data_IF_460003140726
#
_entry.id   IF_460003140726
#
_cell.length_a   1.000
_cell.length_b   1.000
_cell.length_c   1.000
_cell.angle_alpha   90.00
_cell.angle_beta   90.00
_cell.angle_gamma   90.00
#
_symmetry.space_group_name_H-M   'P 1'
#
loop_
_entity.id
_entity.type
_entity.pdbx_description
1 polymer ?
#
# COMPACT_ATOMS: atom_id res chain seq x y z
N UNK A 1 4.65 -8.54 -9.09
CA UNK A 1 5.40 -7.46 -8.43
C UNK A 1 4.16 -7.21 -7.26
N UNK A 2 5.06 -6.88 -5.88
CA UNK A 2 4.70 -6.54 -4.60
C UNK A 2 3.38 -5.06 -5.26
N UNK A 3 1.97 -5.40 -4.46
CA UNK A 3 1.40 -4.30 -4.44
C UNK A 3 1.34 -3.29 -5.99
N UNK A 4 1.32 -4.04 -6.79
CA UNK A 4 0.84 -3.64 -8.13
C UNK A 4 -1.04 -3.43 -8.51
N UNK A 5 -1.48 -4.22 -7.64
CA UNK A 5 -2.65 -3.51 -7.25
C UNK A 5 -3.46 -2.32 -6.66
N UNK A 6 -2.67 -2.05 -5.58
CA UNK A 6 -2.60 -0.56 -4.87
C UNK A 6 -2.02 0.50 -5.76
N UNK A 7 -0.70 0.18 -6.83
CA UNK A 7 -0.10 1.30 -7.28
C UNK A 7 -1.25 1.48 -8.56
N UNK A 8 -2.29 0.65 -9.47
CA UNK A 8 -2.95 0.52 -10.34
C UNK A 8 -4.32 1.43 -9.71
N UNK A 9 -5.09 0.78 -7.97
CA UNK A 9 -5.83 1.73 -7.60
C UNK A 9 -5.39 3.09 -7.05
N UNK A 10 -4.17 4.44 -7.35
CA UNK A 10 -4.05 5.08 -7.45
C UNK A 10 -3.90 6.23 -8.82
N UNK A 11 -4.27 5.65 -9.81
CA UNK A 11 -4.48 6.06 -11.11
C UNK A 11 -5.47 6.49 -11.72
N UNK A 12 -5.80 7.85 -11.82
CA UNK A 12 -7.12 8.76 -11.80
C UNK A 12 -7.46 9.14 -11.19
N UNK A 13 -7.17 8.62 -10.05
CA UNK A 13 -7.48 9.51 -8.89
C UNK A 13 -7.43 11.08 -8.34
N UNK A 14 -8.04 11.53 -7.43
CA UNK A 14 -6.87 13.15 -7.18
C UNK A 14 -5.60 13.03 -6.22
N UNK A 15 -5.57 12.06 -5.83
CA UNK A 15 -4.23 11.84 -4.96
C UNK A 15 -4.41 12.03 -3.77
N UNK A 16 -5.90 12.25 -3.01
CA UNK A 16 -5.94 12.68 -1.84
C UNK A 16 -5.13 11.77 -1.22
N UNK A 17 -5.14 12.25 0.40
CA UNK A 17 -5.38 10.97 1.35
C UNK A 17 -6.00 9.92 1.60
N UNK A 18 -7.08 10.49 1.19
CA UNK A 18 -8.00 9.11 1.36
C UNK A 18 -8.37 8.13 0.23
N UNK A 19 -8.01 8.61 -0.67
CA UNK A 19 -7.90 7.57 -2.12
C UNK A 19 -6.55 7.05 -2.23
N UNK A 20 -5.36 7.49 -1.36
CA UNK A 20 -3.97 6.96 -1.29
C UNK A 20 -4.45 5.62 0.27
N UNK A 21 -4.84 6.10 1.33
CA UNK A 21 -5.58 5.21 2.27
C UNK A 21 -6.21 3.99 1.49
N UNK A 22 -7.16 4.01 0.69
CA UNK A 22 -8.06 2.93 0.06
C UNK A 22 -7.18 2.13 -0.85
N UNK A 23 -6.13 2.94 -1.62
CA UNK A 23 -5.53 2.20 -2.62
C UNK A 23 -4.49 1.39 -1.48
N UNK A 24 -3.83 1.77 -0.16
CA UNK A 24 -2.79 0.72 0.20
C UNK A 24 -3.74 -0.48 1.07
N UNK A 25 -4.87 -0.37 1.16
CA UNK A 25 -5.42 -1.57 1.37
C UNK A 25 -5.42 -2.89 0.67
N UNK A 26 -5.29 -2.49 -0.54
CA UNK A 26 -4.61 -3.62 -1.87
C UNK A 26 -3.32 -4.08 -1.79
N UNK A 27 -2.70 -3.72 -0.50
CA UNK A 27 -0.78 -3.98 -0.06
C UNK A 27 -0.80 -5.48 -0.32
N UNK A 28 -1.61 -6.48 -0.05
CA UNK A 28 -1.31 -7.72 -0.37
C UNK A 28 -1.67 -8.46 -0.69
N UNK A 29 -2.86 -8.38 -1.99
CA UNK A 29 -3.19 -8.70 -2.58
C UNK A 29 -3.00 -9.61 -3.70
N UNK A 30 -1.74 -9.37 -4.29
CA UNK A 30 -0.62 -9.81 -5.18
C UNK A 30 0.04 -10.81 -4.20
N UNK A 31 -0.27 -11.31 -3.14
CA UNK A 31 1.36 -12.04 -2.26
C UNK A 31 0.21 -12.55 -1.24
N UNK A 32 1.36 -13.70 -0.77
CA UNK A 32 0.91 -14.64 0.41
C UNK A 32 1.40 -14.08 1.85
N UNK A 33 1.07 -13.51 2.93
CA UNK A 33 1.87 -13.01 3.67
C UNK A 33 2.22 -14.63 4.73
N UNK A 34 2.71 -14.79 5.19
CA UNK A 34 3.09 -16.38 6.66
C UNK A 34 3.95 -15.37 7.66
N UNK A 35 3.35 -16.14 8.64
CA UNK A 35 3.93 -16.30 9.66
C UNK A 35 5.42 -16.65 9.97
N UNK A 36 6.00 -16.09 10.70
CA UNK A 36 7.74 -16.62 11.27
C UNK A 36 7.76 -15.79 12.59
N UNK A 37 9.24 -16.62 12.52
CA UNK A 37 10.03 -15.69 13.79
C UNK A 37 9.94 -14.12 13.60
N UNK A 38 9.60 -13.24 12.47
CA UNK A 38 9.60 -11.81 12.40
C UNK A 38 8.27 -11.38 12.97
N UNK A 39 6.97 -12.28 13.21
CA UNK A 39 5.98 -11.77 13.14
C UNK A 39 4.89 -12.38 12.64
N UNK A 40 3.44 -11.95 13.33
CA UNK A 40 2.48 -12.73 12.75
C UNK A 40 1.88 -12.33 11.01
N UNK A 41 0.94 -13.32 10.74
CA UNK A 41 0.52 -12.81 9.27
C UNK A 41 -0.08 -11.77 9.26
N UNK A 42 -1.26 -11.39 10.86
CA UNK A 42 -1.65 -9.61 11.18
C UNK A 42 -1.09 -8.71 10.80
N UNK A 43 0.54 -8.98 11.64
CA UNK A 43 1.00 -7.91 11.91
C UNK A 43 2.18 -7.49 10.72
N UNK A 44 2.20 -8.20 9.89
CA UNK A 44 2.68 -7.63 8.51
C UNK A 44 2.06 -7.36 7.83
N UNK A 45 0.58 -7.99 7.56
CA UNK A 45 -0.20 -7.37 6.73
C UNK A 45 -0.55 -6.06 6.98
N UNK A 46 -0.35 -5.49 7.73
CA UNK A 46 -0.86 -4.11 8.99
C UNK A 46 0.24 -3.51 8.43
N UNK A 47 1.33 -3.57 8.60
CA UNK A 47 2.79 -3.17 8.13
C UNK A 47 3.06 -2.91 6.85
N UNK A 48 2.51 -4.06 5.53
CA UNK A 48 2.51 -3.78 4.22
C UNK A 48 1.59 -2.52 3.92
N UNK A 49 0.19 -2.58 4.37
CA UNK A 49 -0.93 -1.44 4.48
C UNK A 49 -0.05 -0.32 4.99
N UNK A 50 0.30 0.16 6.05
CA UNK A 50 1.21 1.20 6.42
C UNK A 50 2.22 1.69 5.33
N UNK A 51 3.19 0.82 5.09
CA UNK A 51 4.05 0.82 4.05
C UNK A 51 3.95 1.54 2.67
N UNK A 52 3.10 0.81 2.08
CA UNK A 52 2.43 1.10 0.67
C UNK A 52 1.78 2.45 1.12
N UNK A 53 1.37 3.02 1.98
CA UNK A 53 0.23 4.17 2.47
C UNK A 53 1.46 5.29 2.00
N UNK A 54 2.39 4.86 2.95
CA UNK A 54 3.57 6.01 3.04
C UNK A 54 4.10 5.76 1.56
N UNK A 55 4.41 4.90 0.95
CA UNK A 55 5.25 5.04 -0.29
C UNK A 55 4.71 5.71 -1.50
N UNK A 56 2.90 5.28 -1.25
CA UNK A 56 2.33 6.03 -2.57
C UNK A 56 1.91 7.94 -1.87
N UNK A 57 1.93 8.08 -0.92
CA UNK A 57 2.22 9.25 -0.14
C UNK A 57 3.24 10.23 -0.64
N UNK A 58 4.02 9.35 -0.73
CA UNK A 58 5.97 10.39 -0.92
C UNK A 58 5.77 10.22 -2.60
N UNK A 59 5.52 9.33 -2.90
CA UNK A 59 5.01 9.27 -5.09
C UNK A 59 3.94 10.52 -5.43
N UNK A 60 3.04 10.40 -4.63
CA UNK A 60 2.08 11.93 -4.81
C UNK A 60 2.61 13.43 -5.37
N UNK A 61 3.28 13.52 -4.36
CA UNK A 61 4.18 14.87 -3.41
C UNK A 61 5.31 14.99 -4.42
N UNK A 62 5.71 13.68 -4.74
CA UNK A 62 7.26 14.14 -6.00
C UNK A 62 6.03 14.53 -7.30
N UNK A 63 5.38 13.73 -7.57
CA UNK A 63 4.49 13.77 -8.90
C UNK A 63 3.79 15.44 -9.13
N UNK A 64 3.90 16.36 -7.90
CA UNK A 64 3.59 18.13 -8.15
C UNK A 64 2.61 18.19 -7.14
N UNK A 65 2.17 17.30 -6.49
CA UNK A 65 0.90 17.37 -5.32
C UNK A 65 -0.57 17.53 -5.87
#
# INVERSE_FOLDING_TARGET
>A
LLAATSAAAVVGTDGSADAVAAAAEHAVDDVSVIEDLYGSEEYKTHLAKVFVRRALMSAVERAGG
#
